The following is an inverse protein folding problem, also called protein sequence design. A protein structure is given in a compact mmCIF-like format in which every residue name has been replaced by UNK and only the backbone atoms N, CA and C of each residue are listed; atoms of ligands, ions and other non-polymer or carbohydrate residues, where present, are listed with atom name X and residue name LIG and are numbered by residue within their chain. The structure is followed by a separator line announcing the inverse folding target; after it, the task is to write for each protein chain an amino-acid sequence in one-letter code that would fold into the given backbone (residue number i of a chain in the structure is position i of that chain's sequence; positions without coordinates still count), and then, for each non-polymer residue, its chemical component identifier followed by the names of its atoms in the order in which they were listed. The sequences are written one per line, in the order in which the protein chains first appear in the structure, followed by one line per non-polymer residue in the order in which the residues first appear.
data_IF_685154450458
#
_entry.id   IF_685154450458
#
_cell.length_a   1.000
_cell.length_b   1.000
_cell.length_c   1.000
_cell.angle_alpha   90.00
_cell.angle_beta   90.00
_cell.angle_gamma   90.00
#
_symmetry.space_group_name_H-M   'P 1'
#
loop_
_entity.id
_entity.type
_entity.pdbx_description
1 polymer ?
#
# COMPACT_ATOMS: atom_id res chain seq x y z
N UNK A 1 -52.66 -6.23 -60.15
CA UNK A 1 -51.81 -4.52 -60.05
C UNK A 1 -52.46 -3.79 -59.68
N UNK A 2 -53.91 -3.51 -58.78
CA UNK A 2 -54.07 -2.56 -57.85
C UNK A 2 -54.96 -2.62 -56.75
N UNK A 3 -54.73 -1.57 -56.19
CA UNK A 3 -53.97 -0.90 -54.56
C UNK A 3 -55.62 -0.53 -54.59
N UNK A 4 -55.77 -1.15 -52.84
CA UNK A 4 -56.70 -0.60 -51.96
C UNK A 4 -56.37 -1.13 -50.88
N UNK A 5 -56.19 -0.14 -49.16
CA UNK A 5 -56.89 0.78 -48.77
C UNK A 5 -56.53 1.10 -47.84
N UNK A 6 -55.67 3.26 -47.79
CA UNK A 6 -56.34 3.81 -46.99
C UNK A 6 -56.75 3.64 -45.28
N UNK A 7 -55.68 4.39 -44.45
CA UNK A 7 -55.96 5.20 -43.84
C UNK A 7 -56.20 4.67 -42.06
N UNK A 8 -55.37 4.98 -41.41
CA UNK A 8 -55.08 5.45 -39.74
C UNK A 8 -54.11 5.97 -38.65
N UNK A 9 -54.32 7.30 -38.55
CA UNK A 9 -53.99 8.26 -37.98
C UNK A 9 -52.11 8.37 -37.62
N UNK A 10 -51.81 9.98 -37.60
CA UNK A 10 -50.36 9.79 -37.08
C UNK A 10 -50.62 10.50 -35.12
N UNK A 11 -50.50 9.28 -34.01
CA UNK A 11 -50.39 9.37 -33.26
C UNK A 11 -49.22 10.19 -32.90
N UNK A 12 -49.10 11.43 -32.56
CA UNK A 12 -48.26 12.49 -32.17
C UNK A 12 -49.07 12.50 -30.61
N UNK A 13 -48.33 12.11 -29.57
CA UNK A 13 -48.34 12.89 -28.04
C UNK A 13 -47.47 11.96 -27.14
N UNK A 14 -46.08 13.04 -26.90
CA UNK A 14 -46.03 12.88 -25.49
C UNK A 14 -45.13 11.56 -24.69
N UNK A 15 -43.76 11.57 -25.20
CA UNK A 15 -43.14 11.76 -23.72
C UNK A 15 -41.83 12.34 -23.54
N UNK A 16 -41.66 13.30 -23.20
CA UNK A 16 -41.05 14.42 -22.75
C UNK A 16 -39.98 13.72 -21.76
N UNK A 17 -38.60 14.00 -21.87
CA UNK A 17 -37.77 13.79 -20.67
C UNK A 17 -37.87 12.33 -19.98
N UNK A 18 -37.14 11.59 -21.13
CA UNK A 18 -35.64 10.75 -20.06
C UNK A 18 -34.68 11.08 -20.77
N UNK A 19 -34.25 12.62 -20.57
CA UNK A 19 -33.10 12.62 -20.66
C UNK A 19 -32.29 12.68 -19.26
N UNK A 20 -31.05 12.06 -19.30
CA UNK A 20 -30.06 12.23 -18.13
C UNK A 20 -30.73 11.86 -16.99
N UNK A 21 -30.94 10.64 -16.61
CA UNK A 21 -30.88 9.80 -15.10
C UNK A 21 -29.59 8.87 -14.98
N UNK A 22 -28.46 8.80 -15.93
CA UNK A 22 -27.25 8.48 -15.27
C UNK A 22 -26.49 9.39 -15.04
N UNK A 23 -26.93 9.75 -13.31
CA UNK A 23 -25.87 10.06 -12.32
C UNK A 23 -25.06 9.22 -11.82
N UNK A 24 -24.31 8.68 -13.15
CA UNK A 24 -22.82 8.24 -12.68
C UNK A 24 -22.18 9.18 -11.15
N UNK A 25 -22.96 9.48 -10.17
CA UNK A 25 -21.92 9.77 -9.43
C UNK A 25 -20.42 8.97 -9.79
N UNK A 26 -19.67 10.02 -9.06
CA UNK A 26 -18.57 9.50 -8.22
C UNK A 26 -18.36 8.11 -8.39
N UNK A 27 -17.87 7.56 -8.88
CA UNK A 27 -17.36 6.08 -8.43
C UNK A 27 -16.50 6.12 -7.58
N UNK A 28 -16.67 6.85 -6.41
CA UNK A 28 -16.14 7.13 -4.98
C UNK A 28 -15.37 5.48 -4.24
N UNK A 29 -14.23 5.44 -5.45
CA UNK A 29 -13.32 4.28 -5.12
C UNK A 29 -13.12 4.53 -3.38
N UNK A 30 -13.36 3.86 -2.70
CA UNK A 30 -13.52 3.62 -0.98
C UNK A 30 -12.68 4.53 -0.63
N UNK A 31 -13.03 5.78 0.66
CA UNK A 31 -12.31 6.88 0.40
C UNK A 31 -11.72 6.85 1.76
N UNK A 32 -11.52 4.96 2.11
CA UNK A 32 -10.75 4.72 3.15
C UNK A 32 -9.26 4.31 3.43
N UNK A 33 -8.34 4.88 3.89
CA UNK A 33 -6.82 5.31 3.72
C UNK A 33 -6.07 6.14 2.94
N UNK A 34 -6.49 7.30 2.68
CA UNK A 34 -6.02 8.16 1.93
C UNK A 34 -5.41 8.95 2.15
N UNK A 35 -4.05 8.69 2.09
CA UNK A 35 -2.97 9.94 1.90
C UNK A 35 -2.58 10.91 1.17
N UNK A 36 -2.93 12.13 1.86
CA UNK A 36 -2.23 13.15 0.78
C UNK A 36 -0.89 14.20 1.60
N UNK A 37 -0.23 13.95 -0.20
CA UNK A 37 1.27 14.92 0.24
C UNK A 37 0.65 16.53 0.59
N UNK A 38 1.52 17.13 0.97
CA UNK A 38 0.94 18.07 1.87
C UNK A 38 2.64 18.96 0.89
N UNK A 39 1.80 20.21 -0.04
CA UNK A 39 2.95 20.71 -0.79
C UNK A 39 3.70 21.52 0.32
N UNK A 40 5.58 21.39 0.48
CA UNK A 40 6.14 22.46 1.05
C UNK A 40 7.06 23.08 0.96
N UNK A 41 7.88 24.59 1.26
CA UNK A 41 8.65 24.98 0.71
C UNK A 41 10.06 24.65 0.59
N UNK A 42 10.51 24.25 1.67
CA UNK A 42 11.86 23.07 1.26
C UNK A 42 11.82 21.96 2.04
N UNK A 43 12.30 21.05 1.31
CA UNK A 43 12.17 19.78 1.85
C UNK A 43 13.01 19.29 3.30
N UNK A 44 12.06 17.85 3.74
CA UNK A 44 12.74 18.07 5.34
C UNK A 44 13.78 17.38 5.28
N UNK A 45 14.81 17.20 6.46
CA UNK A 45 15.72 16.73 6.33
C UNK A 45 15.82 15.35 6.66
N UNK A 46 16.57 14.07 6.06
CA UNK A 46 16.29 12.85 6.18
C UNK A 46 16.89 11.85 7.11
N UNK A 47 16.45 12.61 8.22
CA UNK A 47 17.15 11.59 9.12
C UNK A 47 15.99 11.15 10.66
N UNK A 48 14.79 11.00 9.87
CA UNK A 48 13.76 10.73 10.72
C UNK A 48 13.13 11.38 11.89
N UNK A 49 13.12 12.39 11.96
CA UNK A 49 12.36 12.92 12.79
C UNK A 49 11.43 13.93 12.94
N UNK A 50 10.30 13.94 13.65
CA UNK A 50 9.05 14.77 13.53
C UNK A 50 9.63 16.52 13.30
N UNK A 51 10.15 16.72 12.46
CA UNK A 51 10.22 18.41 12.43
C UNK A 51 8.82 19.30 12.35
N UNK A 52 8.58 20.40 12.48
CA UNK A 52 7.53 21.46 11.98
C UNK A 52 6.18 20.92 10.99
N UNK A 53 7.34 20.86 9.81
CA UNK A 53 6.65 20.65 8.84
C UNK A 53 5.71 19.46 8.63
N UNK A 54 5.96 18.40 9.26
CA UNK A 54 5.28 17.03 9.52
C UNK A 54 4.43 17.09 10.21
N UNK A 55 4.20 18.29 11.12
CA UNK A 55 2.86 18.69 12.16
C UNK A 55 1.67 19.21 11.71
N UNK A 56 2.06 19.83 10.06
CA UNK A 56 1.00 20.20 8.87
C UNK A 56 0.67 19.42 8.18
N UNK A 57 0.68 17.98 8.04
CA UNK A 57 0.70 17.38 6.80
C UNK A 57 -0.57 16.12 7.83
N UNK A 58 -1.37 15.93 6.94
CA UNK A 58 -2.48 15.18 7.52
C UNK A 58 -1.65 13.54 7.64
N UNK A 59 -2.06 12.94 9.16
CA UNK A 59 -1.80 11.90 9.30
C UNK A 59 -2.70 10.85 8.43
N UNK A 60 -1.69 9.66 8.37
CA UNK A 60 -2.65 8.80 8.10
C UNK A 60 -2.35 7.28 9.32
N UNK A 61 -3.34 6.84 9.92
CA UNK A 61 -2.77 5.78 10.65
C UNK A 61 -3.58 4.61 9.80
N UNK A 62 -2.86 2.87 9.78
CA UNK A 62 -3.57 1.80 9.46
C UNK A 62 -2.93 1.31 10.42
N UNK A 63 -3.73 0.04 10.94
CA UNK A 63 -3.04 -1.02 11.46
C UNK A 63 -2.70 -2.37 10.56
N UNK A 64 -1.33 -2.83 10.97
CA UNK A 64 -0.75 -3.91 9.48
C UNK A 64 -0.45 -5.04 10.68
N UNK A 65 -0.86 -6.37 10.19
CA UNK A 65 -0.84 -7.31 10.73
C UNK A 65 0.00 -8.65 9.54
N UNK A 66 -0.01 -9.81 10.80
CA UNK A 66 1.15 -10.67 9.63
C UNK A 66 2.23 -11.00 10.27
N UNK A 67 3.06 -9.75 11.43
CA UNK A 67 4.43 -9.35 11.80
C UNK A 67 4.56 -10.27 12.50
N UNK A 68 5.99 -10.71 12.61
CA UNK A 68 6.48 -12.03 12.98
C UNK A 68 7.26 -11.36 14.28
N UNK A 69 7.39 -11.79 15.76
CA UNK A 69 7.67 -10.72 16.35
C UNK A 69 7.57 -9.77 17.32
N UNK A 70 6.10 -9.15 16.31
CA UNK A 70 5.39 -7.92 17.19
C UNK A 70 4.26 -8.24 17.95
N UNK A 71 3.86 -8.09 18.87
CA UNK A 71 2.98 -8.53 20.09
C UNK A 71 1.69 -8.49 19.29
N UNK A 72 0.91 -9.53 19.73
CA UNK A 72 -0.10 -10.01 18.78
C UNK A 72 -0.11 -10.14 17.07
N UNK A 73 0.92 -9.88 16.42
CA UNK A 73 1.29 -10.12 15.32
C UNK A 73 0.75 -8.77 14.73
N UNK A 74 0.65 -7.65 15.18
CA UNK A 74 0.39 -6.39 14.63
C UNK A 74 0.57 -5.14 15.43
N UNK A 75 0.87 -3.89 14.38
CA UNK A 75 1.21 -2.62 14.80
C UNK A 75 0.51 -1.68 13.87
N UNK A 76 0.34 -0.29 15.05
CA UNK A 76 -0.05 0.22 14.09
C UNK A 76 1.29 1.56 13.20
N UNK A 77 0.77 1.95 12.22
CA UNK A 77 1.97 2.32 11.36
C UNK A 77 0.93 4.00 10.86
N UNK A 78 2.09 4.86 11.19
CA UNK A 78 1.22 6.84 11.06
C UNK A 78 2.53 6.75 9.72
N UNK A 79 1.46 7.41 9.01
CA UNK A 79 2.17 8.24 7.91
C UNK A 79 1.53 9.42 7.98
N UNK A 80 2.86 10.32 7.35
CA UNK A 80 2.70 11.69 6.52
C UNK A 80 3.53 11.89 5.51
N UNK A 81 2.77 12.40 4.49
CA UNK A 81 3.31 12.74 3.29
C UNK A 81 3.44 14.59 3.08
N UNK A 82 4.79 15.03 2.48
CA UNK A 82 5.07 16.18 2.43
C UNK A 82 5.56 16.18 0.33
N UNK A 83 5.96 17.16 -0.24
CA UNK A 83 6.50 17.21 -1.40
C UNK A 83 6.86 18.45 -1.63
N UNK A 84 8.23 18.47 -2.93
CA UNK A 84 8.55 19.78 -3.36
C UNK A 84 8.88 19.43 -4.75
N UNK A 85 8.66 20.31 -5.70
CA UNK A 85 9.39 20.10 -6.75
C UNK A 85 8.52 19.07 -7.35
N UNK A 86 9.36 18.17 -7.70
CA UNK A 86 9.39 16.85 -8.12
C UNK A 86 10.00 15.78 -7.33
N UNK A 87 9.78 16.28 -6.07
CA UNK A 87 10.52 14.89 -4.79
C UNK A 87 8.90 14.72 -3.93
N UNK A 88 8.30 13.51 -3.59
CA UNK A 88 7.95 13.19 -2.67
C UNK A 88 8.24 12.62 -1.52
N UNK A 89 8.06 13.31 0.11
CA UNK A 89 8.52 12.73 0.78
C UNK A 89 7.76 11.75 1.87
N UNK A 90 8.06 10.79 2.52
CA UNK A 90 6.94 9.98 3.52
C UNK A 90 8.00 9.98 5.27
N UNK A 91 7.08 10.73 6.04
CA UNK A 91 7.72 10.16 7.41
C UNK A 91 6.52 8.86 7.74
N UNK A 92 7.48 7.79 8.59
CA UNK A 92 6.86 6.46 8.85
C UNK A 92 7.31 6.08 10.41
N UNK A 93 5.74 6.12 10.57
CA UNK A 93 5.99 5.92 12.26
C UNK A 93 5.58 5.00 12.84
N UNK A 94 6.26 3.75 13.66
CA UNK A 94 5.64 2.30 14.10
C UNK A 94 6.16 2.33 15.43
N UNK A 95 5.57 1.04 16.39
CA UNK A 95 6.01 0.87 17.45
C UNK A 95 7.09 -0.41 17.45
N UNK A 96 8.49 -0.24 17.38
CA UNK A 96 9.35 -0.94 17.42
C UNK A 96 10.20 -1.38 19.03
N UNK A 97 9.42 -2.58 19.91
CA UNK A 97 10.51 -2.28 21.14
C UNK A 97 12.01 -2.72 20.93
N UNK A 98 12.97 -3.60 19.38
CA UNK A 98 13.71 -4.31 19.60
C UNK A 98 14.76 -3.63 18.74
N UNK A 99 14.62 -2.78 17.95
CA UNK A 99 14.96 -1.72 17.13
C UNK A 99 15.87 -2.55 15.97
N UNK A 100 14.94 -3.67 15.46
CA UNK A 100 15.33 -5.19 14.64
C UNK A 100 16.63 -4.34 13.47
N UNK A 101 18.00 -4.03 13.70
CA UNK A 101 18.97 -3.46 12.68
C UNK A 101 19.71 -4.64 11.88
N UNK A 102 19.46 -6.02 12.34
CA UNK A 102 20.69 -7.29 12.38
C UNK A 102 19.71 -7.74 10.58
N UNK A 103 20.33 -7.70 9.77
CA UNK A 103 20.01 -8.81 8.75
C UNK A 103 20.95 -9.78 8.82
N UNK A 104 21.21 -11.12 9.18
CA UNK A 104 21.85 -12.64 9.13
C UNK A 104 23.12 -12.04 9.17
N UNK A 105 23.29 -11.48 10.37
CA UNK A 105 25.22 -10.68 11.19
C UNK A 105 25.98 -11.64 10.57
N UNK A 106 27.43 -10.97 10.87
CA UNK A 106 28.22 -12.02 11.21
C UNK A 106 29.11 -11.47 12.51
N UNK A 107 29.61 -12.29 13.19
CA UNK A 107 30.23 -11.92 14.69
C UNK A 107 31.83 -12.03 14.51
N UNK A 108 32.52 -11.03 15.10
CA UNK A 108 34.34 -11.58 15.11
C UNK A 108 34.65 -12.68 16.11
N UNK A 109 34.83 -13.60 16.05
CA UNK A 109 35.65 -14.92 17.15
C UNK A 109 36.98 -14.18 17.69
N UNK A 110 37.33 -14.45 18.82
CA UNK A 110 38.66 -14.54 19.76
C UNK A 110 39.90 -14.76 18.64
N UNK A 111 39.75 -15.80 18.23
CA UNK A 111 40.59 -16.71 16.94
C UNK A 111 40.88 -15.29 16.07
N UNK A 112 40.01 -14.38 15.64
CA UNK A 112 39.96 -13.75 14.28
C UNK A 112 39.10 -13.92 13.14
N UNK A 113 38.52 -15.42 13.49
CA UNK A 113 37.57 -15.59 12.17
C UNK A 113 36.23 -14.96 12.14
N UNK A 114 35.29 -15.70 11.01
CA UNK A 114 34.28 -14.51 11.34
C UNK A 114 32.69 -15.81 11.46
N UNK A 115 31.94 -16.04 12.00
CA UNK A 115 30.81 -16.86 12.00
C UNK A 115 29.53 -15.60 11.70
N UNK A 116 29.00 -16.68 10.74
CA UNK A 116 27.56 -15.94 10.26
C UNK A 116 26.72 -16.23 11.32
N UNK A 117 25.80 -15.55 11.64
CA UNK A 117 24.57 -16.28 13.53
C UNK A 117 23.56 -16.45 12.08
N UNK A 118 22.67 -17.92 12.54
CA UNK A 118 21.35 -18.49 11.65
C UNK A 118 20.37 -19.04 12.84
N UNK A 119 19.26 -18.18 12.19
CA UNK A 119 18.23 -18.92 13.04
C UNK A 119 18.19 -20.23 13.16
N UNK A 120 18.39 -21.10 14.11
CA UNK A 120 18.19 -22.41 14.06
C UNK A 120 16.83 -22.53 14.16
N UNK A 121 15.80 -21.81 13.47
CA UNK A 121 14.72 -22.57 13.02
C UNK A 121 13.68 -22.32 11.64
N UNK A 122 14.97 -21.45 11.28
CA UNK A 122 14.88 -21.39 9.48
C UNK A 122 14.96 -22.64 9.18
N UNK A 123 13.84 -22.94 8.11
CA UNK A 123 13.37 -24.15 7.59
C UNK A 123 13.43 -23.89 5.78
N UNK A 124 13.83 -22.40 6.08
CA UNK A 124 14.04 -21.98 4.32
C UNK A 124 13.18 -20.57 4.16
N UNK A 125 13.51 -19.69 4.60
CA UNK A 125 12.89 -18.50 4.24
C UNK A 125 12.10 -17.80 5.50
N UNK A 126 12.43 -18.50 6.44
CA UNK A 126 11.57 -18.10 7.14
C UNK A 126 12.55 -17.66 8.66
N UNK A 127 13.40 -17.14 8.60
CA UNK A 127 14.32 -16.71 9.43
C UNK A 127 13.89 -15.21 10.24
N UNK A 128 13.62 -15.32 11.38
CA UNK A 128 12.86 -14.28 12.48
C UNK A 128 13.67 -14.34 13.54
N UNK A 129 15.04 -14.98 13.97
CA UNK A 129 15.52 -14.07 15.20
C UNK A 129 16.88 -13.57 14.50
N UNK A 130 17.10 -13.25 13.46
CA UNK A 130 18.36 -12.26 13.03
C UNK A 130 17.75 -11.89 11.50
N UNK A 131 16.93 -11.03 11.70
CA UNK A 131 16.08 -10.39 10.58
C UNK A 131 15.53 -9.16 10.85
N UNK A 132 15.90 -8.20 10.22
CA UNK A 132 15.17 -6.92 10.43
C UNK A 132 14.06 -6.61 9.76
N UNK A 133 13.50 -5.52 10.44
CA UNK A 133 11.64 -5.16 9.85
C UNK A 133 12.13 -4.65 8.66
N UNK A 134 11.30 -4.27 7.78
CA UNK A 134 11.14 -4.18 6.43
C UNK A 134 9.93 -3.25 6.33
N UNK A 135 10.11 -1.99 5.42
CA UNK A 135 8.71 -1.69 5.04
C UNK A 135 9.20 -1.62 3.61
N UNK A 136 7.39 -1.80 2.49
CA UNK A 136 7.94 -1.30 0.74
C UNK A 136 6.46 -0.51 0.66
N UNK A 137 6.86 0.74 -0.04
CA UNK A 137 5.61 1.61 -0.83
C UNK A 137 5.64 0.82 -2.26
N UNK A 138 4.45 0.10 -2.40
CA UNK A 138 4.67 -0.16 -3.66
C UNK A 138 2.87 0.56 -4.42
N UNK A 139 3.27 0.93 -5.86
CA UNK A 139 2.52 1.57 -6.83
C UNK A 139 1.62 0.95 -7.73
N UNK A 140 0.76 0.65 -7.97
CA UNK A 140 0.24 0.05 -8.96
C UNK A 140 0.47 0.45 -10.37
N UNK A 141 1.46 -0.30 -10.89
CA UNK A 141 1.97 0.43 -12.29
C UNK A 141 1.05 -0.82 -13.93
N UNK A 142 1.36 -1.57 -13.30
CA UNK A 142 0.31 -2.78 -14.34
C UNK A 142 0.40 -4.30 -13.43
N UNK A 143 0.23 -4.38 -12.19
CA UNK A 143 -0.08 -5.68 -11.56
C UNK A 143 -1.35 -6.28 -11.62
N UNK A 144 -1.82 -7.44 -12.16
CA UNK A 144 -2.60 -8.15 -12.15
C UNK A 144 -3.60 -7.80 -11.04
N UNK A 145 -4.82 -7.78 -10.81
CA UNK A 145 -5.82 -7.65 -9.59
C UNK A 145 -5.06 -6.92 -8.59
N UNK A 146 -4.57 -5.74 -8.54
CA UNK A 146 -4.15 -4.92 -7.73
C UNK A 146 -5.06 -3.97 -7.04
N UNK A 147 -6.24 -3.81 -7.90
CA UNK A 147 -7.42 -3.17 -6.99
C UNK A 147 -7.85 -3.84 -6.03
N UNK A 148 -7.88 -5.02 -6.33
CA UNK A 148 -8.98 -5.96 -5.40
C UNK A 148 -7.68 -7.00 -4.12
N UNK A 149 -7.18 -6.78 -4.67
CA UNK A 149 -5.94 -7.83 -3.75
C UNK A 149 -4.35 -6.85 -3.40
N UNK A 150 -3.99 -5.77 -3.71
CA UNK A 150 -2.97 -5.33 -3.46
C UNK A 150 -1.78 -5.72 -3.90
N UNK A 151 -1.06 -5.54 -3.08
CA UNK A 151 0.57 -6.46 -3.60
C UNK A 151 0.73 -7.85 -3.34
N UNK A 152 -0.58 -8.05 -3.05
CA UNK A 152 -0.59 -9.94 -2.33
C UNK A 152 -1.15 -10.38 -3.69
N UNK A 153 -1.59 -9.95 -4.66
CA UNK A 153 -1.85 -10.59 -6.25
C UNK A 153 -0.39 -11.12 -7.11
N UNK A 154 0.33 -10.35 -6.59
CA UNK A 154 1.70 -10.58 -7.31
C UNK A 154 2.86 -11.18 -6.05
N UNK A 155 2.76 -11.03 -4.67
CA UNK A 155 3.26 -11.57 -4.03
C UNK A 155 3.07 -12.35 -3.11
N UNK A 156 2.21 -13.25 -3.10
CA UNK A 156 1.66 -14.30 -1.99
C UNK A 156 0.88 -15.11 -2.81
N UNK A 157 0.19 -14.86 -4.14
CA UNK A 157 -0.65 -15.69 -4.68
C UNK A 157 0.54 -17.25 -5.41
N UNK A 158 0.02 -18.54 -4.88
CA UNK A 158 1.33 -19.62 -5.40
C UNK A 158 2.14 -19.81 -5.13
N UNK A 159 2.27 -18.81 -3.83
CA UNK A 159 3.80 -18.90 -3.36
C UNK A 159 4.08 -20.03 -2.31
N UNK A 160 5.64 -20.74 -2.32
CA UNK A 160 5.31 -21.97 -1.22
C UNK A 160 5.86 -21.42 0.11
N UNK A 161 6.21 -20.14 -0.37
CA UNK A 161 7.41 -18.82 0.94
C UNK A 161 6.19 -19.28 2.13
N UNK A 162 6.66 -19.37 3.21
CA UNK A 162 6.12 -18.62 4.82
C UNK A 162 5.71 -17.45 4.58
N UNK A 163 6.30 -16.05 4.05
CA UNK A 163 6.36 -15.06 4.24
C UNK A 163 6.12 -14.60 2.99
N UNK A 164 5.57 -15.11 1.96
CA UNK A 164 5.53 -15.04 0.22
C UNK A 164 6.96 -14.63 -0.67
N UNK A 165 6.61 -14.10 -1.35
CA UNK A 165 8.13 -13.30 -2.05
C UNK A 165 8.67 -12.43 -1.67
N UNK A 166 9.38 -12.16 -1.38
CA UNK A 166 10.36 -10.74 -1.28
C UNK A 166 10.68 -10.39 -2.33
N UNK A 167 10.46 -9.37 -3.22
CA UNK A 167 11.28 -8.82 -4.61
C UNK A 167 11.47 -7.78 -3.98
N UNK A 168 13.14 -7.31 -4.19
CA UNK A 168 13.83 -6.74 -4.21
C UNK A 168 14.31 -6.34 -5.30
#
# INVERSE_FOLDING_TARGET
MKRSWKWILPALLIAAGIGLGLFAGPLDAQPKNVLVSKKVAAPPTLDGVMEDLWKGATPLTVKVVGGRNLPGGSTEVTLRSVYTGDMIYFLMQYKDETESVRRSPWVKQADGSWQKLKDPNDKGGDNNLYYEDKFALIWNISSPAFEAKGCLSACHTGEGKPFGNKYT
#
